data_IF_469104458379
#
_entry.id   IF_469104458379
#
_cell.length_a   1.000
_cell.length_b   1.000
_cell.length_c   1.000
_cell.angle_alpha   90.00
_cell.angle_beta   90.00
_cell.angle_gamma   90.00
#
_symmetry.space_group_name_H-M   'P 1'
#
loop_
_entity.id
_entity.type
_entity.pdbx_description
1 polymer ?
#
# COMPACT_ATOMS: atom_id res chain seq x y z
N UNK A 1 13.82 0.78 -6.34
CA UNK A 1 12.94 1.32 -4.67
C UNK A 1 14.12 2.98 -4.44
N UNK A 2 12.84 3.77 -4.06
CA UNK A 2 13.85 4.95 -3.01
C UNK A 2 12.97 4.92 -1.99
N UNK A 3 13.69 5.59 -0.45
CA UNK A 3 13.12 5.77 0.65
C UNK A 3 12.96 7.47 0.43
N UNK A 4 11.62 7.42 1.10
CA UNK A 4 11.32 9.34 1.09
C UNK A 4 11.04 9.45 2.91
N UNK A 5 11.20 10.23 3.08
CA UNK A 5 10.98 11.06 4.17
C UNK A 5 9.37 11.77 4.31
N UNK A 6 8.88 11.68 5.75
CA UNK A 6 7.57 12.09 5.18
C UNK A 6 6.95 13.65 4.49
N UNK A 7 8.18 14.54 4.44
CA UNK A 7 8.13 15.50 4.07
C UNK A 7 8.11 15.32 2.40
N UNK A 8 9.36 14.37 2.18
CA UNK A 8 9.07 13.89 0.36
C UNK A 8 8.20 13.04 -0.37
N UNK A 9 7.43 12.48 0.61
CA UNK A 9 5.81 11.92 0.39
C UNK A 9 4.67 12.88 0.14
N UNK A 10 4.84 14.11 1.69
CA UNK A 10 3.71 15.39 0.69
C UNK A 10 4.09 16.16 -0.48
N UNK A 11 5.46 16.37 -0.80
CA UNK A 11 6.20 17.16 -1.51
C UNK A 11 5.47 16.23 -3.46
N UNK A 12 6.18 14.54 -3.25
CA UNK A 12 5.36 13.94 -4.58
C UNK A 12 3.58 14.12 -4.75
N UNK A 13 3.26 14.41 -3.30
CA UNK A 13 1.43 14.43 -3.67
C UNK A 13 1.41 15.45 -4.25
N UNK A 14 1.83 16.58 -3.66
CA UNK A 14 1.52 17.93 -4.50
C UNK A 14 2.28 18.31 -5.64
N UNK A 15 3.39 17.65 -6.11
CA UNK A 15 3.71 17.34 -7.37
C UNK A 15 3.05 17.31 -8.40
N UNK A 16 1.70 16.33 -8.54
CA UNK A 16 0.95 16.09 -8.86
C UNK A 16 -0.38 16.76 -8.87
N UNK A 17 -0.64 17.73 -7.70
CA UNK A 17 -1.73 18.52 -7.34
C UNK A 17 -2.45 17.66 -7.03
N UNK A 18 -2.15 16.85 -6.17
CA UNK A 18 -3.08 15.35 -5.36
C UNK A 18 -3.12 15.85 -3.43
N UNK A 19 -3.77 15.32 -3.32
CA UNK A 19 -4.10 15.19 -1.76
C UNK A 19 -4.67 13.71 -1.41
N UNK A 20 -4.52 13.39 0.22
CA UNK A 20 -4.72 12.14 0.48
C UNK A 20 -5.90 11.58 0.03
N UNK A 21 -6.33 10.34 -0.22
CA UNK A 21 -7.81 9.88 -1.04
C UNK A 21 -8.94 10.29 -0.06
N UNK A 22 -8.77 10.45 1.14
CA UNK A 22 -9.75 10.87 2.12
C UNK A 22 -10.39 11.70 2.26
N UNK A 23 -9.52 13.19 1.46
CA UNK A 23 -9.97 14.08 1.33
C UNK A 23 -10.36 14.58 0.44
N UNK A 24 -10.74 13.92 -1.06
CA UNK A 24 -10.71 13.88 -2.48
C UNK A 24 -12.41 13.78 -2.07
N UNK A 25 -12.88 15.07 -2.75
CA UNK A 25 -14.04 14.95 -3.50
C UNK A 25 -14.84 14.17 -4.12
N UNK A 26 -16.10 13.64 -3.90
CA UNK A 26 -16.92 12.22 -4.37
C UNK A 26 -15.97 11.27 -4.89
N UNK A 27 -15.23 10.87 -4.23
CA UNK A 27 -14.23 9.87 -4.10
C UNK A 27 -15.57 8.99 -3.76
N UNK A 28 -15.41 7.66 -4.58
CA UNK A 28 -16.10 6.06 -3.99
C UNK A 28 -14.81 5.77 -3.19
N UNK A 29 -15.59 4.77 -2.46
CA UNK A 29 -14.66 3.94 -1.35
C UNK A 29 -15.34 2.47 -1.48
N UNK A 30 -14.11 1.79 -1.33
CA UNK A 30 -14.91 -0.18 -1.23
C UNK A 30 -13.41 -0.52 0.46
N UNK A 31 -14.59 -1.09 1.29
CA UNK A 31 -13.59 -1.65 2.33
C UNK A 31 -13.55 -3.39 1.74
N UNK A 32 -12.53 -3.75 1.75
CA UNK A 32 -11.81 -5.50 2.36
C UNK A 32 -11.71 -5.60 3.67
N UNK A 33 -11.99 -6.44 4.33
CA UNK A 33 -11.20 -7.14 5.03
C UNK A 33 -10.06 -8.07 4.84
N UNK A 34 -9.23 -8.26 5.55
CA UNK A 34 -7.86 -8.96 5.08
C UNK A 34 -8.31 -10.49 5.21
N UNK A 35 -7.70 -11.19 4.89
CA UNK A 35 -8.38 -13.05 4.94
C UNK A 35 -7.45 -13.61 6.16
N UNK A 36 -8.33 -14.76 6.29
CA UNK A 36 -7.79 -15.14 7.96
C UNK A 36 -6.55 -15.78 7.71
N UNK A 37 -6.08 -16.38 6.52
CA UNK A 37 -4.91 -16.93 6.07
C UNK A 37 -3.61 -15.76 5.55
N UNK A 38 -2.46 -16.15 6.04
CA UNK A 38 -1.19 -15.67 5.48
C UNK A 38 -1.24 -15.71 3.86
N UNK A 39 -1.65 -16.94 3.64
CA UNK A 39 -1.11 -16.96 2.11
C UNK A 39 -2.26 -16.15 1.26
N UNK A 40 -3.70 -16.20 1.42
CA UNK A 40 -4.27 -15.06 0.99
C UNK A 40 -3.97 -13.62 1.20
N UNK A 41 -3.25 -13.20 2.23
CA UNK A 41 -2.72 -11.70 2.26
C UNK A 41 -1.59 -11.63 1.39
N UNK A 42 -0.64 -12.88 1.30
CA UNK A 42 0.24 -12.79 -0.20
C UNK A 42 -0.48 -12.43 -1.32
N UNK A 43 -1.77 -13.01 -1.81
CA UNK A 43 -2.56 -13.29 -2.83
C UNK A 43 -2.98 -11.47 -3.05
N UNK A 44 -3.45 -10.56 -2.02
CA UNK A 44 -3.81 -9.28 -1.75
C UNK A 44 -3.02 -8.65 -1.99
N UNK A 45 -1.77 -8.72 -1.47
CA UNK A 45 -0.40 -7.92 -1.78
C UNK A 45 -0.02 -7.84 -3.13
N UNK A 46 0.25 -9.14 -3.93
CA UNK A 46 0.31 -9.42 -5.15
C UNK A 46 -0.97 -8.87 -6.15
N UNK A 47 -2.09 -8.73 -5.77
CA UNK A 47 -2.83 -8.68 -6.67
C UNK A 47 -3.06 -7.04 -6.66
N UNK A 48 -2.92 -6.21 -5.67
CA UNK A 48 -2.62 -5.11 -5.70
C UNK A 48 -1.83 -4.51 -6.64
N UNK A 49 -0.50 -4.86 -6.28
CA UNK A 49 0.65 -4.35 -7.02
C UNK A 49 0.89 -5.32 -8.58
N UNK A 50 0.32 -5.79 -8.56
CA UNK A 50 -0.04 -6.00 -10.46
C UNK A 50 -0.85 -5.48 -11.02
N UNK A 51 -2.20 -5.15 -9.81
CA UNK A 51 -3.35 -4.67 -10.98
C UNK A 51 -3.72 -2.93 -10.90
N UNK A 52 -3.64 -2.49 -9.14
CA UNK A 52 -4.23 -1.27 -9.09
C UNK A 52 -2.53 -0.39 -9.39
N UNK A 53 -1.48 -0.90 -9.33
CA UNK A 53 -0.02 -0.27 -9.56
C UNK A 53 0.76 -0.62 -10.61
N UNK A 54 -0.32 -1.58 -12.06
CA UNK A 54 0.41 -2.04 -12.55
C UNK A 54 1.11 -0.39 -13.51
N UNK A 55 2.84 -0.99 -13.75
CA UNK A 55 3.52 -0.19 -14.91
C UNK A 55 3.56 1.03 -14.21
N UNK A 56 2.97 1.12 -13.15
CA UNK A 56 3.64 3.09 -12.83
C UNK A 56 4.02 3.02 -11.80
N UNK A 57 4.73 4.18 -11.60
CA UNK A 57 5.77 4.24 -9.68
C UNK A 57 4.40 4.65 -9.36
N UNK A 58 4.72 3.85 -7.88
CA UNK A 58 3.88 3.67 -6.69
C UNK A 58 4.61 4.50 -5.35
N UNK A 59 3.98 5.17 -4.80
CA UNK A 59 4.58 5.44 -3.21
C UNK A 59 3.56 4.72 -2.21
N UNK A 60 4.63 3.78 -1.61
CA UNK A 60 4.11 3.12 -0.44
C UNK A 60 4.12 3.80 0.55
N UNK A 61 3.45 4.75 1.38
CA UNK A 61 4.07 5.23 2.80
C UNK A 61 2.85 4.36 3.73
N UNK A 62 4.22 4.13 4.72
CA UNK A 62 3.50 3.65 5.99
C UNK A 62 3.51 4.90 6.75
N UNK A 63 2.30 4.84 7.11
CA UNK A 63 1.68 6.10 8.53
C UNK A 63 1.57 5.69 10.18
N UNK A 64 1.09 4.23 10.14
CA UNK A 64 0.91 3.37 11.34
C UNK A 64 1.83 2.19 11.72
N UNK A 65 2.75 2.14 12.55
CA UNK A 65 3.55 1.28 12.98
C UNK A 65 2.93 0.47 13.75
N UNK A 66 3.16 -0.83 13.92
CA UNK A 66 2.87 -1.65 14.55
C UNK A 66 3.66 -1.67 15.47
N UNK A 67 2.69 -1.60 16.98
CA UNK A 67 3.28 -2.00 18.05
C UNK A 67 4.02 -3.69 19.03
N UNK A 68 4.00 -4.44 17.76
CA UNK A 68 5.29 -5.59 17.66
C UNK A 68 6.67 -5.47 17.13
N UNK A 69 7.41 -4.96 17.74
CA UNK A 69 8.74 -5.13 16.87
C UNK A 69 9.64 -6.03 16.70
N UNK A 70 9.28 -7.21 17.11
CA UNK A 70 9.73 -8.59 16.57
C UNK A 70 10.20 -8.79 15.31
N UNK A 71 9.56 -8.22 14.31
CA UNK A 71 10.05 -8.36 12.76
C UNK A 71 10.38 -6.88 12.31
N UNK A 72 10.76 -6.20 12.96
CA UNK A 72 11.21 -5.04 12.04
C UNK A 72 12.48 -5.27 11.76
N UNK A 73 13.16 -6.21 12.47
CA UNK A 73 14.89 -6.85 12.02
C UNK A 73 14.87 -7.04 10.61
N UNK A 74 13.90 -7.82 10.22
CA UNK A 74 13.64 -8.32 8.84
C UNK A 74 13.13 -7.06 7.75
N UNK A 75 12.38 -6.07 8.07
CA UNK A 75 12.35 -5.20 7.25
C UNK A 75 13.69 -3.61 7.19
N UNK A 76 13.92 -4.34 7.89
CA UNK A 76 15.51 -2.99 8.05
C UNK A 76 16.51 -3.74 7.18
N UNK A 77 16.30 -4.97 7.24
CA UNK A 77 17.75 -6.26 6.45
C UNK A 77 17.27 -6.02 4.78
N UNK A 78 15.90 -6.19 4.73
CA UNK A 78 15.18 -5.76 2.96
C UNK A 78 15.55 -4.23 2.84
N UNK A 79 15.46 -2.98 3.36
CA UNK A 79 15.94 -2.50 3.27
C UNK A 79 16.95 -1.38 3.42
N UNK A 80 18.59 -2.01 4.17
CA UNK A 80 19.64 -2.37 3.59
C UNK A 80 20.01 -2.63 3.01
N UNK A 81 19.06 -3.98 1.79
CA UNK A 81 19.76 -4.34 0.63
C UNK A 81 19.38 -3.37 -0.76
N UNK A 82 18.54 -2.15 -0.24
CA UNK A 82 18.70 -1.51 -0.99
C UNK A 82 19.53 -0.31 -0.73
N UNK A 83 20.39 -0.21 0.30
CA UNK A 83 21.21 0.67 0.99
C UNK A 83 20.82 2.02 1.75
N UNK A 84 19.36 1.81 2.16
CA UNK A 84 19.19 2.56 3.48
C UNK A 84 19.05 1.89 4.54
N UNK A 85 19.74 2.98 5.64
CA UNK A 85 20.22 2.84 7.19
C UNK A 85 18.81 3.22 7.68
N UNK A 86 18.64 4.38 7.50
CA UNK A 86 17.53 5.34 8.31
C UNK A 86 16.78 4.59 8.96
N UNK A 87 16.39 5.08 10.44
CA UNK A 87 15.00 4.43 10.99
C UNK A 87 13.86 4.87 10.13
N UNK A 88 12.97 3.67 10.51
CA UNK A 88 11.55 3.44 10.00
C UNK A 88 10.72 4.85 9.87
N UNK A 89 10.80 5.67 10.73
CA UNK A 89 10.19 6.61 10.97
C UNK A 89 11.04 7.94 10.45
N UNK A 90 11.89 7.58 10.03
CA UNK A 90 12.62 9.16 9.65
C UNK A 90 12.29 9.21 7.73
N UNK A 91 12.11 7.84 7.21
CA UNK A 91 11.55 7.35 6.35
C UNK A 91 10.46 6.31 5.22
N UNK A 92 9.63 6.79 6.47
CA UNK A 92 8.34 6.16 6.04
C UNK A 92 7.84 5.74 4.59
N UNK A 93 8.32 6.41 3.79
CA UNK A 93 7.47 6.35 2.23
C UNK A 93 9.09 5.38 0.97
N UNK A 94 7.95 4.81 0.62
CA UNK A 94 8.75 3.96 -0.36
C UNK A 94 8.54 4.10 -1.99
N UNK A 95 9.15 4.78 -2.55
CA UNK A 95 8.70 4.73 -4.15
C UNK A 95 9.35 3.80 -4.98
N UNK A 96 8.50 2.81 -5.38
CA UNK A 96 8.87 1.83 -6.55
C UNK A 96 8.94 2.49 -7.96
N UNK A 97 9.46 2.08 -8.60
CA UNK A 97 9.10 2.30 -10.36
C UNK A 97 8.11 0.94 -11.08
N UNK A 98 7.57 1.70 -11.99
CA UNK A 98 7.23 1.05 -13.20
C UNK A 98 7.51 -0.76 -13.14
N UNK A 99 9.00 -0.87 -13.07
CA UNK A 99 9.50 -2.63 -13.16
C UNK A 99 9.39 -3.05 -11.72
N UNK A 100 9.38 -2.09 -10.59
CA UNK A 100 9.72 -2.73 -9.14
C UNK A 100 8.15 -3.67 -8.28
N UNK A 101 7.43 -4.33 -9.19
CA UNK A 101 6.01 -4.18 -9.23
C UNK A 101 6.34 -5.76 -7.81
N UNK A 102 7.20 -6.55 -7.99
CA UNK A 102 7.52 -8.43 -6.61
C UNK A 102 8.11 -7.32 -5.73
N UNK A 103 8.87 -6.35 -5.90
CA UNK A 103 9.66 -5.75 -4.18
C UNK A 103 8.21 -4.66 -3.80
N UNK A 104 7.17 -3.89 -4.59
CA UNK A 104 6.04 -3.63 -3.73
C UNK A 104 5.20 -4.55 -3.12
N UNK A 105 5.22 -5.61 -3.84
CA UNK A 105 4.19 -7.06 -3.35
C UNK A 105 4.73 -7.11 -2.47
N UNK A 106 6.03 -7.36 -2.05
CA UNK A 106 6.98 -8.50 -0.81
C UNK A 106 6.88 -6.94 0.21
N UNK A 107 7.24 -5.70 -0.12
CA UNK A 107 6.79 -4.68 1.23
C UNK A 107 5.53 -4.54 1.52
N UNK A 108 4.54 -4.74 0.81
CA UNK A 108 2.78 -4.22 1.23
C UNK A 108 2.50 -5.79 1.96
N UNK A 109 3.09 -7.02 1.88
CA UNK A 109 3.22 -8.18 2.01
C UNK A 109 3.19 -8.08 4.10
N UNK A 110 4.81 -7.75 3.84
CA UNK A 110 5.58 -7.24 5.28
C UNK A 110 4.66 -6.63 5.80
N UNK A 111 4.10 -5.44 5.34
CA UNK A 111 3.41 -4.36 6.14
C UNK A 111 2.26 -4.87 6.85
N UNK A 112 1.09 -5.53 5.67
CA UNK A 112 -0.04 -5.80 6.41
C UNK A 112 0.24 -7.03 7.22
N UNK A 113 1.61 -7.96 7.08
CA UNK A 113 1.77 -9.03 7.61
C UNK A 113 1.90 -8.72 9.58
N UNK A 114 2.89 -7.80 9.33
CA UNK A 114 3.24 -7.07 11.22
C UNK A 114 1.84 -5.87 11.19
N UNK A 115 1.00 -5.85 10.82
CA UNK A 115 0.03 -5.04 11.76
C UNK A 115 0.28 -3.66 11.32
N UNK A 116 0.86 -3.50 10.21
CA UNK A 116 1.75 -1.98 9.82
C UNK A 116 0.13 -1.46 8.68
N UNK A 117 -0.24 -0.02 9.16
CA UNK A 117 -1.13 0.64 8.02
C UNK A 117 -0.63 1.46 6.94
N UNK A 118 -1.10 2.30 6.06
CA UNK A 118 -0.59 3.51 5.49
C UNK A 118 -1.21 3.50 4.13
N UNK A 119 -0.42 4.27 3.19
CA UNK A 119 -1.02 4.03 1.77
C UNK A 119 -0.27 3.39 0.74
N UNK A 120 -0.91 3.53 -0.49
CA UNK A 120 -0.86 2.63 -1.60
C UNK A 120 -1.09 3.89 -2.33
N UNK A 121 -0.31 4.64 -3.15
CA UNK A 121 -0.56 5.79 -3.89
C UNK A 121 0.55 5.77 -5.07
N UNK A 122 -0.70 4.84 -5.84
CA UNK A 122 -0.27 4.88 -7.75
C UNK A 122 -0.03 6.39 -8.50
N UNK A 123 1.32 6.65 -9.04
CA UNK A 123 1.14 7.88 -9.99
C UNK A 123 -0.21 7.88 -10.91
N UNK A 124 -0.85 7.33 -11.49
CA UNK A 124 -2.41 7.61 -11.66
C UNK A 124 -3.40 7.67 -10.72
N UNK A 125 -4.60 8.60 -10.75
CA UNK A 125 -5.36 8.65 -9.84
C UNK A 125 -6.60 7.79 -9.75
N UNK A 126 -6.42 6.61 -10.94
CA UNK A 126 -7.75 5.74 -10.81
C UNK A 126 -7.89 5.34 -9.53
N UNK A 127 -7.06 4.49 -8.83
CA UNK A 127 -7.82 3.84 -7.55
C UNK A 127 -6.47 3.95 -6.74
N UNK A 128 -6.90 4.83 -5.41
CA UNK A 128 -5.58 4.39 -4.12
C UNK A 128 -6.29 3.80 -2.95
N UNK A 129 -5.32 3.63 -2.23
CA UNK A 129 -5.96 2.59 -0.83
C UNK A 129 -5.20 3.17 0.49
N UNK A 130 -6.05 2.59 1.22
CA UNK A 130 -5.04 2.42 2.64
C UNK A 130 -5.43 1.52 3.20
N UNK A 131 -4.49 0.76 3.51
CA UNK A 131 -4.24 -0.60 4.17
C UNK A 131 -3.80 -0.32 5.70
N UNK A 132 -4.88 -0.57 7.11
CA UNK A 132 -4.82 -0.36 8.00
C UNK A 132 -4.43 -1.56 9.12
N UNK A 133 -4.17 -1.27 10.37
CA UNK A 133 -3.43 -2.05 11.19
C UNK A 133 -4.69 -3.02 11.96
N UNK A 134 -5.81 -2.52 11.70
CA UNK A 134 -6.76 -3.02 11.69
C UNK A 134 -7.18 -4.62 10.50
N UNK A 135 -6.43 -4.62 10.24
CA UNK A 135 -6.84 -6.03 9.59
C UNK A 135 -7.83 -5.26 8.07
N UNK A 136 -8.20 -4.09 7.49
CA UNK A 136 -8.64 -4.28 6.55
C UNK A 136 -7.71 -3.05 5.39
N UNK A 137 -8.04 -3.14 4.09
CA UNK A 137 -8.22 -1.93 2.70
C UNK A 137 -8.74 -1.04 2.68
N UNK A 138 -9.03 0.00 2.64
CA UNK A 138 -9.69 0.92 2.67
C UNK A 138 -9.56 1.40 1.31
N UNK A 139 -10.52 0.98 -0.31
CA UNK A 139 -9.86 1.61 -1.39
C UNK A 139 -10.63 2.83 -2.37
N UNK A 140 -10.09 3.56 -2.76
CA UNK A 140 -10.82 4.78 -3.14
C UNK A 140 -10.93 4.68 -4.57
N UNK A 141 -11.55 5.10 -5.35
CA UNK A 141 -11.79 5.37 -6.94
C UNK A 141 -12.83 6.04 -7.17
N UNK A 142 -12.48 6.71 -8.85
CA UNK A 142 -13.35 8.02 -9.16
C UNK A 142 -14.37 7.02 -10.01
N UNK A 143 -14.01 5.94 -10.44
CA UNK A 143 -15.24 4.88 -11.19
C UNK A 143 -15.65 3.82 -10.23
N UNK A 144 -16.93 3.54 -10.34
CA UNK A 144 -17.39 2.50 -9.56
C UNK A 144 -16.88 1.04 -10.66
N UNK A 145 -17.09 0.87 -11.70
CA UNK A 145 -16.30 0.18 -12.54
C UNK A 145 -14.99 -0.35 -11.67
N UNK A 146 -14.05 0.34 -11.59
CA UNK A 146 -12.55 0.19 -10.29
C UNK A 146 -12.97 -0.91 -8.84
N UNK A 147 -13.82 -0.01 -8.68
CA UNK A 147 -14.25 -1.23 -7.08
C UNK A 147 -15.05 -1.93 -7.51
N UNK A 148 -15.66 -2.53 -8.48
CA UNK A 148 -16.62 -4.03 -9.06
C UNK A 148 -15.20 -4.80 -8.92
N UNK A 149 -14.60 -4.51 -9.75
CA UNK A 149 -13.27 -4.89 -10.33
C UNK A 149 -12.26 -5.68 -8.75
N UNK A 150 -11.83 -4.84 -7.83
CA UNK A 150 -11.64 -4.87 -6.75
C UNK A 150 -12.61 -5.90 -5.79
N UNK A 151 -13.70 -5.75 -5.65
CA UNK A 151 -14.85 -6.70 -4.96
C UNK A 151 -14.71 -7.92 -5.89
N UNK A 152 -14.74 -8.41 -6.91
CA UNK A 152 -14.64 -9.53 -7.45
C UNK A 152 -13.36 -10.51 -7.48
N UNK A 153 -12.23 -9.60 -6.96
CA UNK A 153 -10.78 -10.38 -7.19
C UNK A 153 -10.64 -10.50 -5.83
N UNK A 154 -10.43 -9.57 -4.56
CA UNK A 154 -10.03 -9.46 -3.35
C UNK A 154 -11.43 -9.58 -2.16
N UNK A 155 -12.13 -9.50 -2.97
CA UNK A 155 -14.29 -9.87 -1.83
C UNK A 155 -13.86 -11.50 -1.15
N UNK A 156 -14.38 -12.05 -0.23
CA UNK A 156 -15.22 -13.12 0.55
C UNK A 156 -16.10 -13.46 -0.88
N UNK A 157 -15.45 -14.78 -1.51
CA UNK A 157 -16.64 -15.37 -2.18
C UNK A 157 -17.79 -15.54 -0.80
N UNK A 158 -18.89 -15.86 -0.70
CA UNK A 158 -20.03 -16.33 0.04
C UNK A 158 -19.54 -17.22 0.37
N UNK A 159 -19.62 -18.24 1.85
CA UNK A 159 -19.30 -19.24 1.81
C UNK A 159 -20.95 -20.17 1.08
N UNK A 160 -20.78 -21.28 0.42
CA UNK A 160 -21.62 -21.90 0.03
C UNK A 160 -22.17 -22.65 0.82
#
# INVERSE_FOLDING_TARGET
MRFYTAQECEEWLTSRARVKPEKTQGILTQVIYYPATPGRILHHAHWIASNITYRMPTLLWITEWGIWHENWHLYYKLRQSYSDNRLLHEAPGHLFLDYETEDLASFLQLSMLNGWGGYILPQADYVNAFFSHDEYIDFFASHESNLAEIRAALGEKPKA
#
